data_IF_021225191779
#
_entry.id   IF_021225191779
#
_cell.length_a   1.000
_cell.length_b   1.000
_cell.length_c   1.000
_cell.angle_alpha   90.00
_cell.angle_beta   90.00
_cell.angle_gamma   90.00
#
_symmetry.space_group_name_H-M   'P 1'
#
loop_
_entity.id
_entity.type
_entity.pdbx_description
1 polymer ?
#
# COMPACT_ATOMS: atom_id res chain seq x y z
N UNK A 1 6.30 16.39 -5.69
CA UNK A 1 5.07 16.41 -6.82
C UNK A 1 5.80 14.91 -7.37
N UNK A 2 4.66 13.72 -6.81
CA UNK A 2 5.20 12.15 -7.38
C UNK A 2 4.37 12.15 -8.77
N UNK A 3 4.98 11.46 -10.41
CA UNK A 3 4.35 11.51 -11.26
C UNK A 3 2.99 10.75 -11.36
N UNK A 4 1.75 10.85 -11.87
CA UNK A 4 1.18 10.36 -11.70
C UNK A 4 0.00 9.67 -11.00
N UNK A 5 0.81 10.16 -9.35
CA UNK A 5 0.04 9.29 -8.15
C UNK A 5 -1.61 9.39 -8.18
N UNK A 6 -1.95 10.58 -8.42
CA UNK A 6 -3.54 10.18 -8.25
C UNK A 6 -4.15 9.49 -8.99
N UNK A 7 -3.49 9.22 -10.51
CA UNK A 7 -4.56 8.33 -11.71
C UNK A 7 -4.09 6.70 -10.78
N UNK A 8 -3.08 6.42 -10.41
CA UNK A 8 -3.12 5.32 -9.38
C UNK A 8 -4.01 5.00 -8.33
N UNK A 9 -4.13 6.38 -7.55
CA UNK A 9 -5.27 6.19 -6.78
C UNK A 9 -6.55 6.01 -7.15
N UNK A 10 -7.10 6.50 -8.30
CA UNK A 10 -8.20 6.74 -9.22
C UNK A 10 -8.57 5.08 -9.38
N UNK A 11 -7.20 4.65 -10.50
CA UNK A 11 -7.31 3.06 -10.31
C UNK A 11 -7.60 2.95 -9.41
N UNK A 12 -7.04 2.51 -8.22
CA UNK A 12 -6.94 1.78 -7.14
C UNK A 12 -8.73 1.44 -6.47
N UNK A 13 -9.04 2.80 -6.58
CA UNK A 13 -10.62 3.05 -6.17
C UNK A 13 -11.58 2.18 -6.92
N UNK A 14 -11.66 2.14 -8.44
CA UNK A 14 -11.79 1.93 -9.42
C UNK A 14 -11.82 0.22 -9.13
N UNK A 15 -10.95 -0.17 -9.03
CA UNK A 15 -10.43 -2.04 -8.30
C UNK A 15 -11.62 -1.82 -7.15
N UNK A 16 -11.67 -1.61 -6.61
CA UNK A 16 -12.09 -1.44 -4.91
C UNK A 16 -14.08 -1.35 -5.64
N UNK A 17 -13.79 -0.82 -5.92
CA UNK A 17 -15.83 -0.62 -6.60
C UNK A 17 -15.93 -2.03 -7.23
N UNK A 18 -15.37 -2.45 -7.83
CA UNK A 18 -15.76 -3.78 -8.63
C UNK A 18 -15.32 -5.24 -7.26
N UNK A 19 -14.41 -4.95 -6.92
CA UNK A 19 -14.06 -5.93 -5.80
C UNK A 19 -13.62 -5.42 -4.06
N UNK A 20 -14.57 -5.74 -3.47
CA UNK A 20 -14.54 -5.08 -1.85
C UNK A 20 -13.66 -5.79 -1.06
N UNK A 21 -13.43 -6.88 -1.54
CA UNK A 21 -12.50 -8.07 -0.42
C UNK A 21 -11.23 -8.04 -1.54
N UNK A 22 -10.55 -7.35 -2.20
CA UNK A 22 -9.23 -7.37 -2.88
C UNK A 22 -8.83 -6.71 -1.97
N UNK A 23 -7.31 -7.27 -1.49
CA UNK A 23 -6.60 -6.20 -0.93
C UNK A 23 -5.04 -5.71 -1.89
N UNK A 24 -5.01 -4.36 -1.33
CA UNK A 24 -4.47 -3.42 -2.47
C UNK A 24 -3.30 -3.26 -1.58
N UNK A 25 -2.27 -3.61 -2.17
CA UNK A 25 -0.97 -3.30 -1.90
C UNK A 25 -0.02 -1.86 -2.76
N UNK A 26 0.65 -1.32 -2.53
CA UNK A 26 1.08 -0.34 -2.78
C UNK A 26 2.68 0.20 -2.66
N UNK A 27 3.35 0.37 -3.60
CA UNK A 27 4.95 0.71 -3.47
C UNK A 27 5.49 2.00 -4.24
N UNK A 28 6.63 1.85 -4.30
CA UNK A 28 7.66 2.83 -5.12
C UNK A 28 7.72 4.47 -4.78
N UNK A 29 8.54 5.43 -5.05
CA UNK A 29 9.01 6.50 -4.53
C UNK A 29 7.75 7.10 -3.90
N UNK A 30 6.69 7.31 -4.17
CA UNK A 30 5.80 7.74 -3.73
C UNK A 30 5.00 7.82 -2.48
N UNK A 31 5.08 6.22 -2.12
CA UNK A 31 4.72 5.58 -1.00
C UNK A 31 6.13 5.48 0.04
N UNK A 32 7.35 5.67 -0.42
CA UNK A 32 8.43 5.19 0.34
C UNK A 32 8.39 7.29 0.78
N UNK A 33 8.23 8.01 0.36
CA UNK A 33 8.52 9.60 0.90
C UNK A 33 7.46 10.24 1.79
N UNK A 34 5.87 9.90 1.12
CA UNK A 34 5.01 10.28 2.19
C UNK A 34 4.50 9.16 3.43
N UNK A 35 4.95 7.68 2.97
CA UNK A 35 4.64 7.02 4.09
C UNK A 35 3.40 6.75 4.66
N UNK A 36 2.95 6.98 5.49
CA UNK A 36 1.22 6.56 6.08
C UNK A 36 0.42 7.80 5.86
N UNK A 37 1.05 8.69 5.37
CA UNK A 37 0.28 10.00 4.43
C UNK A 37 -0.40 9.34 3.26
N UNK A 38 0.09 8.49 2.84
CA UNK A 38 -0.66 8.07 1.90
C UNK A 38 -1.78 6.79 2.46
N UNK A 39 -1.62 6.75 2.89
CA UNK A 39 -3.07 5.79 3.64
C UNK A 39 -3.89 6.52 3.90
N UNK A 40 -3.75 7.89 4.42
CA UNK A 40 -4.91 9.18 4.81
C UNK A 40 -5.41 10.11 3.49
N UNK A 41 -4.64 9.12 2.82
CA UNK A 41 -5.02 10.16 0.95
C UNK A 41 -5.76 9.51 0.49
N UNK A 42 -5.66 7.70 0.42
CA UNK A 42 -6.16 7.17 -0.30
C UNK A 42 -6.42 5.73 0.59
N UNK A 43 -7.59 6.01 1.27
CA UNK A 43 -8.38 4.52 2.26
C UNK A 43 -8.25 3.61 1.38
N UNK A 44 -8.04 3.25 -0.13
CA UNK A 44 -8.69 2.01 -0.54
C UNK A 44 -7.11 1.35 -0.41
N UNK A 45 -6.02 1.94 0.00
CA UNK A 45 -4.73 1.29 -0.27
C UNK A 45 -4.81 0.60 1.36
N UNK A 46 -4.85 -0.68 1.33
CA UNK A 46 -4.74 -1.66 2.43
C UNK A 46 -3.39 -1.65 3.04
N UNK A 47 -2.29 -1.47 2.29
CA UNK A 47 -1.17 -1.95 2.71
C UNK A 47 0.03 -0.97 1.88
N UNK A 48 0.96 -0.47 2.57
CA UNK A 48 2.13 0.26 1.52
C UNK A 48 3.74 -0.33 1.66
N UNK A 49 4.57 -0.57 1.04
CA UNK A 49 5.83 -1.12 1.26
C UNK A 49 6.53 0.10 0.98
N UNK A 50 7.52 0.44 1.67
CA UNK A 50 8.32 1.70 1.66
C UNK A 50 9.66 1.23 1.19
N UNK A 51 10.68 1.71 0.52
CA UNK A 51 12.35 1.47 -0.02
C UNK A 51 11.81 0.28 -1.35
N UNK A 52 12.37 -1.00 -1.10
CA UNK A 52 12.56 -2.20 -1.57
C UNK A 52 11.46 -2.96 -0.92
N UNK A 53 11.07 -3.83 -1.20
CA UNK A 53 9.71 -4.39 -1.19
C UNK A 53 9.65 -6.21 -2.05
N UNK A 54 10.48 -6.71 -2.09
CA UNK A 54 11.15 -7.90 -2.72
C UNK A 54 10.04 -8.99 -0.95
N UNK A 55 11.18 -8.67 -0.20
CA UNK A 55 11.50 -9.42 1.30
C UNK A 55 9.73 -8.99 1.52
N UNK A 56 9.58 -7.79 1.63
CA UNK A 56 8.26 -7.10 2.84
C UNK A 56 7.20 -7.80 1.81
N UNK A 57 7.19 -8.07 0.52
CA UNK A 57 5.72 -8.49 -0.24
C UNK A 57 5.81 -9.60 -0.10
N UNK A 58 6.46 -10.45 0.41
CA UNK A 58 6.52 -12.15 0.52
C UNK A 58 6.54 -12.39 1.87
N UNK A 59 6.58 -12.02 2.89
CA UNK A 59 6.21 -11.72 4.24
C UNK A 59 5.06 -11.60 4.32
N UNK A 60 4.21 -10.58 3.88
CA UNK A 60 2.85 -10.45 3.35
C UNK A 60 1.91 -11.66 2.80
N UNK A 61 2.88 -11.93 1.54
CA UNK A 61 1.89 -12.89 1.39
C UNK A 61 1.99 -14.45 1.84
N UNK A 62 3.06 -14.65 2.67
CA UNK A 62 3.42 -15.88 3.62
C UNK A 62 2.21 -15.61 4.97
N UNK A 63 1.56 -14.40 5.00
CA UNK A 63 0.79 -14.14 6.34
C UNK A 63 1.48 -14.00 7.32
N UNK A 64 2.37 -13.68 7.38
CA UNK A 64 3.11 -13.04 8.70
C UNK A 64 2.38 -11.50 9.44
N UNK A 65 2.88 -11.54 10.74
CA UNK A 65 1.75 -10.47 11.15
C UNK A 65 2.78 -9.10 10.80
N UNK A 66 1.77 -8.22 10.79
CA UNK A 66 2.20 -7.21 9.79
C UNK A 66 2.96 -6.12 10.51
N UNK A 67 3.17 -6.31 11.96
CA UNK A 67 4.25 -5.25 12.77
C UNK A 67 6.00 -6.40 12.74
N UNK A 68 5.89 -7.28 12.34
CA UNK A 68 7.13 -8.00 12.16
C UNK A 68 7.71 -7.59 10.46
N UNK A 69 6.83 -7.35 9.58
CA UNK A 69 6.88 -7.17 8.34
C UNK A 69 8.30 -5.75 8.22
N UNK A 70 9.09 -5.81 7.68
CA UNK A 70 9.84 -4.36 8.03
C UNK A 70 9.73 -3.60 6.19
N UNK A 71 9.16 -2.87 6.33
CA UNK A 71 9.24 -1.74 5.51
C UNK A 71 7.62 -1.31 5.18
N UNK A 72 7.30 -2.88 6.02
CA UNK A 72 5.60 -2.22 5.62
C UNK A 72 4.87 -1.06 6.75
N UNK A 73 4.00 -0.19 5.37
CA UNK A 73 2.75 0.24 6.48
C UNK A 73 1.60 0.08 6.27
N UNK A 74 0.72 0.05 7.43
CA UNK A 74 -0.71 -0.40 7.64
C UNK A 74 -0.92 0.25 8.46
N UNK A 75 -2.49 0.30 8.43
CA UNK A 75 -3.50 1.15 9.77
C UNK A 75 -3.30 0.11 11.01
N UNK A 76 -3.07 0.43 11.85
CA UNK A 76 -3.50 -0.30 12.94
C UNK A 76 -5.02 -0.22 13.71
N UNK A 77 -5.67 -1.04 13.71
CA UNK A 77 -6.97 -1.47 14.50
C UNK A 77 -7.14 -0.86 15.58
#
# INVERSE_FOLDING_TARGET
MSFMYKRSYYIIKCVKDIYNDVTVVAGGPHISTLREKVLEECHEIDYGIVQEGEHALLELCEGDEDENITGLIYRKN
#
